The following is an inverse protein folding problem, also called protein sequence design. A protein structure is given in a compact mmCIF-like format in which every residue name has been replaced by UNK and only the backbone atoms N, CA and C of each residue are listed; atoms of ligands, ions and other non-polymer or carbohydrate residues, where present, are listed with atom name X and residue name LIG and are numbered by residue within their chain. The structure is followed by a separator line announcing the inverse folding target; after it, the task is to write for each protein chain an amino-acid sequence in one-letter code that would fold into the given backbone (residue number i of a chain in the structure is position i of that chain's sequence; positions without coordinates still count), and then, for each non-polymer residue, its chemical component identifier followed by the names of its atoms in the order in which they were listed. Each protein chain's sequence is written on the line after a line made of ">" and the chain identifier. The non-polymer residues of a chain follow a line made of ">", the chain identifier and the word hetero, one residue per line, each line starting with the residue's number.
data_IF_148329700716
#
_entry.id   IF_148329700716
#
_cell.length_a   1.000
_cell.length_b   1.000
_cell.length_c   1.000
_cell.angle_alpha   90.00
_cell.angle_beta   90.00
_cell.angle_gamma   90.00
#
_symmetry.space_group_name_H-M   'P 1'
#
loop_
_entity.id
_entity.type
_entity.pdbx_description
1 polymer ?
#
# COMPACT_ATOMS: atom_id res chain seq x y z
N UNK A 1 1.20 -3.26 -19.96
CA UNK A 1 2.30 -2.63 -19.87
C UNK A 1 3.45 -2.61 -19.57
N UNK A 2 4.63 -2.89 -20.31
CA UNK A 2 5.76 -3.39 -19.39
C UNK A 2 6.18 -1.70 -18.76
N UNK A 3 6.56 -2.12 -17.46
CA UNK A 3 7.09 -1.21 -16.76
C UNK A 3 9.25 -1.37 -17.01
N UNK A 4 9.58 -0.18 -17.34
CA UNK A 4 10.99 -0.56 -17.57
C UNK A 4 11.57 0.08 -16.56
N UNK A 5 12.35 -0.55 -15.93
CA UNK A 5 13.60 0.27 -15.12
C UNK A 5 14.39 1.56 -15.13
N UNK A 6 14.35 2.01 -14.39
CA UNK A 6 15.01 3.24 -14.56
C UNK A 6 15.50 3.91 -13.26
N UNK A 7 16.82 3.84 -13.18
CA UNK A 7 17.78 4.63 -12.29
C UNK A 7 18.20 6.18 -12.27
N UNK A 8 17.10 6.65 -12.75
CA UNK A 8 17.32 8.25 -13.50
C UNK A 8 17.35 9.16 -11.04
N UNK A 9 17.00 8.49 -10.51
CA UNK A 9 17.16 9.22 -9.11
C UNK A 9 17.82 8.47 -8.19
N UNK A 10 18.70 7.62 -8.42
CA UNK A 10 19.43 6.80 -7.68
C UNK A 10 20.89 7.77 -6.71
N UNK A 11 20.51 9.20 -6.99
CA UNK A 11 21.27 9.83 -6.58
C UNK A 11 21.27 10.64 -5.43
N UNK A 12 19.79 10.52 -5.12
CA UNK A 12 18.77 10.71 -4.10
C UNK A 12 18.29 10.36 -3.65
N UNK A 13 18.51 8.99 -3.33
CA UNK A 13 17.98 7.80 -2.30
C UNK A 13 18.53 8.05 -1.08
N UNK A 14 19.60 8.04 -1.25
CA UNK A 14 20.73 8.35 0.26
C UNK A 14 20.70 9.43 0.98
N UNK A 15 20.03 10.59 0.09
CA UNK A 15 20.42 11.99 0.81
C UNK A 15 20.32 11.89 2.48
N UNK A 16 20.55 12.72 3.17
CA UNK A 16 20.22 12.95 4.55
C UNK A 16 18.63 13.84 4.16
N UNK A 17 17.37 13.32 4.73
CA UNK A 17 16.39 13.90 5.01
C UNK A 17 16.38 15.60 5.24
N UNK A 18 16.04 16.32 4.76
CA UNK A 18 16.29 17.92 5.39
C UNK A 18 14.92 18.06 6.55
N UNK A 19 15.63 18.45 7.73
CA UNK A 19 14.65 18.81 9.18
C UNK A 19 14.87 20.44 9.68
N UNK A 20 13.49 20.68 9.68
CA UNK A 20 13.72 22.09 9.88
C UNK A 20 14.29 21.97 11.10
N UNK A 21 15.15 23.10 11.44
CA UNK A 21 15.81 23.68 12.06
C UNK A 21 15.00 24.67 13.40
N UNK A 22 14.03 25.37 12.75
CA UNK A 22 13.77 26.55 13.27
C UNK A 22 12.21 25.88 13.14
N UNK A 23 11.64 25.16 13.13
CA UNK A 23 9.85 24.92 13.04
C UNK A 23 10.18 22.98 13.71
N UNK A 24 9.29 23.20 14.64
CA UNK A 24 9.10 21.93 15.51
C UNK A 24 8.06 21.16 14.88
N UNK A 25 9.01 19.74 14.34
CA UNK A 25 7.96 18.65 13.92
C UNK A 25 6.64 18.36 14.98
N UNK A 26 5.67 18.49 14.05
CA UNK A 26 4.28 17.69 14.84
C UNK A 26 4.58 16.23 15.28
N UNK A 27 3.95 16.70 16.63
CA UNK A 27 3.92 15.23 17.70
C UNK A 27 3.22 13.77 16.84
N UNK A 28 3.40 12.99 17.19
CA UNK A 28 3.03 11.52 16.68
C UNK A 28 1.49 11.35 17.05
N UNK A 29 0.88 12.21 18.43
CA UNK A 29 -0.50 12.24 18.61
C UNK A 29 -1.25 13.20 17.74
N UNK A 30 -0.57 14.32 17.15
CA UNK A 30 -1.08 15.63 17.09
C UNK A 30 -1.15 15.20 15.16
N UNK A 31 -0.32 14.70 14.42
CA UNK A 31 -0.46 13.84 13.58
C UNK A 31 -1.76 12.73 13.42
N UNK A 32 -2.40 11.70 14.25
CA UNK A 32 -2.65 10.88 14.64
C UNK A 32 -4.15 11.94 14.43
N UNK A 33 -4.22 12.90 15.03
CA UNK A 33 -5.17 13.87 15.69
C UNK A 33 -6.12 14.24 14.01
N UNK A 34 -5.19 14.57 13.33
CA UNK A 34 -5.42 15.19 11.60
C UNK A 34 -6.94 14.31 10.90
N UNK A 35 -6.71 12.55 11.34
CA UNK A 35 -7.53 11.80 10.89
C UNK A 35 -9.09 11.69 12.17
N UNK A 36 -8.98 12.30 12.92
CA UNK A 36 -10.05 12.05 13.91
C UNK A 36 -11.34 12.81 13.09
N UNK A 37 -11.33 13.22 12.30
CA UNK A 37 -12.83 13.63 11.31
C UNK A 37 -13.52 12.34 10.95
N UNK A 38 -12.81 11.13 10.64
CA UNK A 38 -13.07 9.80 10.26
C UNK A 38 -13.41 9.15 11.75
N UNK A 39 -13.14 9.32 12.75
CA UNK A 39 -13.50 9.19 14.57
C UNK A 39 -14.98 8.91 14.35
N UNK A 40 -15.74 9.61 14.17
CA UNK A 40 -17.71 9.56 14.03
C UNK A 40 -17.87 8.72 13.16
N UNK A 41 -16.93 8.34 12.09
CA UNK A 41 -17.57 6.95 11.32
C UNK A 41 -17.43 5.73 12.20
N UNK A 42 -17.99 5.39 13.04
CA UNK A 42 -18.42 3.65 13.80
C UNK A 42 -19.46 3.46 12.91
N UNK A 43 -18.99 1.81 12.42
CA UNK A 43 -20.04 0.84 12.07
C UNK A 43 -19.35 0.26 10.61
N UNK A 44 -18.47 1.04 10.08
CA UNK A 44 -17.53 0.23 9.05
C UNK A 44 -16.62 -1.14 9.29
N UNK A 45 -16.71 -1.26 10.58
CA UNK A 45 -15.91 -2.65 10.83
C UNK A 45 -16.18 -3.46 10.46
N UNK A 46 -17.43 -3.86 9.84
CA UNK A 46 -18.01 -5.05 9.21
C UNK A 46 -17.39 -4.93 7.78
N UNK A 47 -17.40 -3.97 7.08
CA UNK A 47 -17.01 -3.47 5.61
C UNK A 47 -15.62 -3.75 5.66
N UNK A 48 -14.79 -3.31 6.32
CA UNK A 48 -13.35 -3.16 6.46
C UNK A 48 -13.11 -4.71 6.75
N UNK A 49 -13.50 -5.42 7.62
CA UNK A 49 -13.51 -6.88 7.71
C UNK A 49 -13.62 -7.71 6.44
N UNK A 50 -14.71 -7.58 5.79
CA UNK A 50 -15.01 -7.99 4.69
C UNK A 50 -14.61 -7.72 3.34
N UNK A 51 -13.98 -6.44 2.97
CA UNK A 51 -12.91 -5.57 2.43
C UNK A 51 -11.79 -7.00 2.55
N UNK A 52 -11.10 -6.71 3.36
CA UNK A 52 -9.81 -7.54 4.39
C UNK A 52 -9.84 -8.79 3.66
N UNK A 53 -11.17 -10.22 4.10
CA UNK A 53 -11.32 -11.04 3.46
C UNK A 53 -11.19 -11.04 2.01
N UNK A 54 -11.75 -10.35 1.34
CA UNK A 54 -12.46 -10.02 -0.10
C UNK A 54 -10.96 -10.33 -0.81
N UNK A 55 -10.34 -9.08 -0.35
CA UNK A 55 -8.57 -8.77 -0.75
C UNK A 55 -7.42 -10.10 -0.42
N UNK A 56 -7.26 -10.39 0.76
CA UNK A 56 -6.69 -11.78 1.29
C UNK A 56 -7.21 -13.32 0.25
N UNK A 57 -8.61 -13.29 -0.12
CA UNK A 57 -8.84 -14.72 -0.82
C UNK A 57 -8.39 -13.91 -2.74
N UNK A 58 -8.62 -12.93 -3.13
CA UNK A 58 -7.84 -12.31 -4.27
C UNK A 58 -6.48 -12.59 -4.43
N UNK A 59 -5.68 -11.99 -3.37
CA UNK A 59 -4.18 -12.17 -3.86
C UNK A 59 -3.69 -13.75 -3.65
N UNK A 60 -4.69 -14.69 -2.46
CA UNK A 60 -3.96 -15.59 -2.45
C UNK A 60 -4.11 -16.43 -3.59
N UNK A 61 -5.50 -16.41 -4.50
CA UNK A 61 -6.02 -16.69 -5.66
C UNK A 61 -4.73 -16.28 -6.85
N UNK A 62 -4.43 -15.12 -6.93
CA UNK A 62 -4.03 -14.91 -7.83
C UNK A 62 -2.25 -15.76 -7.79
N UNK A 63 -1.94 -15.94 -6.66
CA UNK A 63 -0.52 -16.42 -6.06
C UNK A 63 -0.54 -18.08 -6.38
N UNK A 64 -1.88 -18.50 -6.56
CA UNK A 64 -1.79 -19.91 -6.61
C UNK A 64 -1.60 -20.19 -7.54
N UNK A 65 -0.64 -21.17 -7.74
CA UNK A 65 0.53 -21.57 -9.70
C UNK A 65 -0.96 -22.53 -9.87
N UNK A 66 -0.75 -22.07 -11.03
CA UNK A 66 -1.97 -22.49 -12.40
C UNK A 66 -1.20 -23.81 -12.89
N UNK A 67 -1.85 -24.75 -12.66
CA UNK A 67 -1.52 -26.42 -12.72
C UNK A 67 -1.86 -26.34 -14.91
N UNK A 68 -0.17 -26.73 -15.30
CA UNK A 68 -0.22 -26.73 -16.59
C UNK A 68 -0.36 -27.76 -17.20
N UNK A 69 -0.78 -28.34 -16.50
CA UNK A 69 -1.13 -30.49 -17.22
C UNK A 69 -2.27 -30.20 -17.80
N UNK A 70 -3.13 -29.11 -18.16
CA UNK A 70 -4.14 -28.67 -19.21
C UNK A 70 -3.82 -28.26 -20.59
N UNK A 71 -3.21 -28.46 -21.02
CA UNK A 71 -2.68 -28.23 -22.60
C UNK A 71 -2.77 -26.86 -23.00
N UNK A 72 -1.38 -26.01 -23.16
CA UNK A 72 -1.42 -24.69 -23.42
C UNK A 72 -1.55 -24.96 -25.28
N UNK A 73 -2.82 -24.59 -25.98
CA UNK A 73 -2.78 -24.19 -27.44
C UNK A 73 -2.62 -22.88 -27.77
N UNK A 74 -1.30 -23.05 -28.60
CA UNK A 74 -1.08 -21.35 -28.90
C UNK A 74 -1.91 -21.25 -30.00
N UNK A 75 -1.98 -19.98 -30.41
CA UNK A 75 -2.83 -19.50 -31.91
C UNK A 75 -1.05 -19.08 -32.66
#
# INVERSE_FOLDING_TARGET
>A
MSLAETHRYDDIIDLPHHRSKTHAHMSMHNRAAQFMPFAALTGYDDIIKRTEQASGEAVERANTPVDLSDGYLPA
#
